data_IF_799462160678
#
_entry.id   IF_799462160678
#
_cell.length_a   1.000
_cell.length_b   1.000
_cell.length_c   1.000
_cell.angle_alpha   90.00
_cell.angle_beta   90.00
_cell.angle_gamma   90.00
#
_symmetry.space_group_name_H-M   'P 1'
#
loop_
_entity.id
_entity.type
_entity.pdbx_description
1 polymer ?
#
# COMPACT_ATOMS: atom_id res chain seq x y z
N UNK A 1 -27.75 -6.88 -65.91
CA UNK A 1 -29.30 -6.62 -66.34
C UNK A 1 -29.77 -6.53 -64.72
N UNK A 2 -29.60 -5.64 -63.93
CA UNK A 2 -29.85 -5.44 -62.36
C UNK A 2 -31.18 -5.54 -62.03
N UNK A 3 -32.04 -6.55 -61.39
CA UNK A 3 -33.25 -6.41 -60.81
C UNK A 3 -32.93 -5.27 -59.45
N UNK A 4 -33.50 -4.49 -59.64
CA UNK A 4 -33.80 -3.70 -57.71
C UNK A 4 -34.83 -4.83 -57.60
N UNK A 5 -35.00 -4.92 -56.53
CA UNK A 5 -35.59 -5.74 -55.53
C UNK A 5 -36.14 -4.16 -55.04
N UNK A 6 -37.41 -3.57 -54.91
CA UNK A 6 -37.42 -2.62 -53.64
C UNK A 6 -38.54 -3.52 -52.82
N UNK A 7 -38.39 -3.87 -51.56
CA UNK A 7 -38.80 -4.28 -50.50
C UNK A 7 -40.35 -3.22 -50.44
N UNK A 8 -41.18 -4.27 -49.99
CA UNK A 8 -42.47 -3.60 -50.14
C UNK A 8 -42.49 -2.79 -48.69
N UNK A 9 -42.93 -1.66 -48.46
CA UNK A 9 -43.40 -0.62 -47.37
C UNK A 9 -43.54 -1.23 -45.65
N UNK A 10 -43.93 -2.20 -45.66
CA UNK A 10 -44.60 -3.28 -44.36
C UNK A 10 -42.71 -3.91 -44.35
N UNK A 11 -42.06 -4.44 -45.49
CA UNK A 11 -40.85 -5.23 -45.13
C UNK A 11 -40.26 -4.25 -44.19
N UNK A 12 -39.60 -2.97 -44.85
CA UNK A 12 -38.45 -2.47 -44.31
C UNK A 12 -38.96 -1.88 -42.97
N UNK A 13 -40.35 -1.82 -42.37
CA UNK A 13 -41.12 -0.97 -41.39
C UNK A 13 -40.67 -2.55 -40.45
N UNK A 14 -40.66 -3.57 -40.48
CA UNK A 14 -40.55 -4.88 -39.63
C UNK A 14 -39.40 -4.74 -39.48
N UNK A 15 -38.47 -4.69 -40.47
CA UNK A 15 -36.82 -5.16 -40.51
C UNK A 15 -36.26 -3.84 -39.64
N UNK A 16 -36.72 -2.37 -39.91
CA UNK A 16 -36.35 -1.46 -38.84
C UNK A 16 -36.92 -1.60 -37.04
N UNK A 17 -37.92 -2.21 -36.92
CA UNK A 17 -38.36 -2.49 -35.60
C UNK A 17 -37.52 -3.59 -35.32
N UNK A 18 -37.08 -4.46 -35.74
CA UNK A 18 -36.48 -5.78 -35.59
C UNK A 18 -34.92 -5.03 -35.27
N UNK A 19 -34.60 -4.08 -36.04
CA UNK A 19 -33.08 -3.34 -35.82
C UNK A 19 -33.26 -2.66 -34.35
N UNK A 20 -34.29 -2.13 -34.46
CA UNK A 20 -34.47 -1.41 -32.93
C UNK A 20 -34.69 -1.67 -32.05
N UNK A 21 -34.98 -3.08 -32.05
CA UNK A 21 -34.92 -4.14 -30.48
C UNK A 21 -33.39 -4.49 -30.68
N UNK A 22 -33.05 -4.78 -31.54
CA UNK A 22 -31.59 -5.63 -31.18
C UNK A 22 -30.37 -4.35 -30.44
N UNK A 23 -30.86 -2.90 -31.42
CA UNK A 23 -30.22 -2.46 -30.74
C UNK A 23 -30.14 -1.95 -29.12
N UNK A 24 -31.89 -1.73 -28.76
CA UNK A 24 -31.93 -1.77 -27.87
C UNK A 24 -31.76 -3.07 -26.53
N UNK A 25 -31.42 -3.76 -27.26
CA UNK A 25 -31.01 -4.84 -26.24
C UNK A 25 -29.21 -5.41 -25.79
N UNK A 26 -28.73 -4.75 -26.92
CA UNK A 26 -27.16 -4.73 -26.78
C UNK A 26 -26.84 -3.17 -26.11
N UNK A 27 -27.47 -2.38 -26.14
CA UNK A 27 -27.44 -1.30 -24.77
C UNK A 27 -27.45 -1.83 -23.80
N UNK A 28 -28.61 -2.50 -23.53
CA UNK A 28 -28.56 -2.93 -22.27
C UNK A 28 -27.74 -3.85 -21.67
N UNK A 29 -27.57 -5.39 -22.64
CA UNK A 29 -25.92 -5.56 -22.52
C UNK A 29 -25.21 -5.17 -22.33
N UNK A 30 -25.05 -4.08 -23.25
CA UNK A 30 -23.34 -3.63 -23.16
C UNK A 30 -23.03 -2.58 -21.99
N UNK A 31 -23.98 -1.98 -21.49
CA UNK A 31 -24.25 -1.12 -20.46
C UNK A 31 -23.96 -1.79 -18.67
N UNK A 32 -24.41 -3.19 -18.88
CA UNK A 32 -24.70 -4.01 -17.70
C UNK A 32 -22.99 -4.28 -17.61
N UNK A 33 -22.34 -4.60 -18.76
CA UNK A 33 -21.16 -5.81 -18.85
C UNK A 33 -20.15 -4.41 -18.29
N UNK A 34 -20.09 -3.07 -19.25
CA UNK A 34 -19.46 -1.83 -18.53
C UNK A 34 -19.78 -1.30 -17.02
N UNK A 35 -20.55 -1.39 -16.73
CA UNK A 35 -20.83 -1.72 -15.06
C UNK A 35 -20.22 -2.46 -14.33
N UNK A 36 -20.22 -3.62 -14.61
CA UNK A 36 -19.62 -4.65 -14.10
C UNK A 36 -17.82 -4.67 -14.50
N UNK A 37 -17.59 -4.16 -15.60
CA UNK A 37 -16.19 -4.21 -15.70
C UNK A 37 -15.27 -2.96 -15.17
N UNK A 38 -16.28 -1.95 -14.86
CA UNK A 38 -16.10 -0.94 -13.85
C UNK A 38 -16.14 -0.97 -12.61
N UNK A 39 -16.56 -1.84 -11.78
CA UNK A 39 -16.56 -2.60 -10.53
C UNK A 39 -15.72 -3.15 -10.35
N UNK A 40 -14.83 -4.01 -11.30
CA UNK A 40 -14.32 -4.86 -11.00
C UNK A 40 -12.96 -4.40 -11.34
N UNK A 41 -12.52 -3.33 -11.85
CA UNK A 41 -11.22 -2.58 -12.10
C UNK A 41 -10.88 -2.00 -10.90
N UNK A 42 -12.29 -1.32 -10.39
CA UNK A 42 -12.06 -0.24 -8.97
C UNK A 42 -11.55 -1.19 -7.89
N UNK A 43 -11.93 -2.12 -7.69
CA UNK A 43 -11.11 -3.99 -7.15
C UNK A 43 -10.00 -4.18 -6.65
N UNK A 44 -9.77 -4.40 -8.77
CA UNK A 44 -8.25 -4.86 -8.57
C UNK A 44 -7.52 -4.18 -8.17
N UNK A 45 -7.55 -2.55 -8.62
CA UNK A 45 -6.82 -1.40 -8.41
C UNK A 45 -6.57 -1.18 -6.89
N UNK A 46 -7.34 -1.55 -6.27
CA UNK A 46 -7.49 -1.40 -4.37
C UNK A 46 -7.07 -2.17 -4.64
N UNK A 47 -7.18 -3.66 -4.18
CA UNK A 47 -5.99 -4.53 -3.88
C UNK A 47 -4.80 -4.58 -3.80
N UNK A 48 -4.60 -4.48 -5.51
CA UNK A 48 -2.80 -3.96 -5.34
C UNK A 48 -2.26 -2.96 -5.13
N UNK A 49 -2.89 -1.99 -4.64
CA UNK A 49 -2.41 -0.52 -3.36
C UNK A 49 -2.29 -1.19 -2.25
N UNK A 50 -2.82 -2.35 -1.70
CA UNK A 50 -3.02 -2.58 -0.66
C UNK A 50 -1.61 -3.91 -0.41
N UNK A 51 -1.18 -4.56 -1.59
CA UNK A 51 -0.50 -5.84 -1.65
C UNK A 51 1.20 -4.66 -1.51
N UNK A 52 1.28 -3.39 -2.22
CA UNK A 52 2.25 -3.03 -2.07
C UNK A 52 2.07 -1.98 -1.20
N UNK A 53 1.06 -1.64 -0.29
CA UNK A 53 1.61 -1.22 1.05
C UNK A 53 2.32 -2.19 1.87
N UNK A 54 1.82 -3.14 1.95
CA UNK A 54 2.19 -4.14 2.00
C UNK A 54 3.77 -4.60 2.31
N UNK A 55 4.21 -4.85 1.25
CA UNK A 55 5.30 -5.12 0.70
C UNK A 55 6.25 -3.58 1.35
N UNK A 56 6.22 -2.76 1.25
CA UNK A 56 6.54 -1.46 1.47
C UNK A 56 6.86 -1.58 2.93
N UNK A 57 6.41 -1.61 3.54
CA UNK A 57 5.94 -1.80 5.22
C UNK A 57 7.23 -3.38 5.19
N UNK A 58 6.75 -4.07 5.09
CA UNK A 58 7.64 -5.65 5.36
C UNK A 58 9.16 -4.86 4.87
N UNK A 59 9.31 -4.49 4.20
CA UNK A 59 11.01 -4.25 3.22
C UNK A 59 11.18 -3.15 4.08
N UNK A 60 10.84 -2.19 4.62
CA UNK A 60 11.01 -1.03 5.56
C UNK A 60 11.27 -1.60 7.15
N UNK A 61 10.57 -2.59 7.51
CA UNK A 61 11.15 -3.59 8.36
C UNK A 61 11.95 -4.46 8.66
N UNK A 62 12.06 -4.83 7.55
CA UNK A 62 13.70 -5.65 7.59
C UNK A 62 14.89 -4.65 7.45
N UNK A 63 15.04 -4.02 6.58
CA UNK A 63 15.83 -2.91 6.99
C UNK A 63 16.22 -2.60 8.17
N UNK A 64 14.99 -1.62 8.80
CA UNK A 64 14.89 -1.59 10.05
C UNK A 64 15.97 -2.92 11.16
N UNK A 65 15.30 -3.90 10.70
CA UNK A 65 15.91 -5.22 11.62
C UNK A 65 17.37 -5.28 11.48
N UNK A 66 17.78 -5.14 10.18
CA UNK A 66 19.33 -4.91 9.79
C UNK A 66 19.64 -4.11 10.05
N UNK A 67 19.30 -3.00 10.37
CA UNK A 67 19.87 -1.77 11.28
C UNK A 67 20.06 -1.68 12.68
N UNK A 68 19.50 -2.91 13.31
CA UNK A 68 19.76 -2.80 15.08
C UNK A 68 20.69 -3.95 15.12
N UNK A 69 20.14 -5.15 14.03
CA UNK A 69 21.43 -5.77 14.44
C UNK A 69 22.54 -5.98 13.70
N UNK A 70 22.97 -4.34 12.51
CA UNK A 70 24.30 -4.12 12.78
C UNK A 70 24.47 -3.09 14.01
N UNK A 71 23.94 -2.52 14.55
CA UNK A 71 24.19 -1.40 15.76
C UNK A 71 26.06 -2.16 16.26
N UNK A 72 26.16 -1.21 16.23
CA UNK A 72 27.51 -1.24 16.99
C UNK A 72 27.94 -1.16 18.60
N UNK A 73 26.93 0.16 18.93
CA UNK A 73 26.85 0.22 20.18
C UNK A 73 25.15 0.43 20.93
N UNK A 74 25.02 0.61 21.56
CA UNK A 74 23.91 1.00 22.76
C UNK A 74 23.10 1.99 22.11
N UNK A 75 21.94 1.67 21.32
CA UNK A 75 20.66 2.36 20.38
C UNK A 75 20.28 3.22 21.38
N UNK A 76 19.82 4.39 20.38
CA UNK A 76 19.45 5.75 21.72
C UNK A 76 18.07 5.93 21.31
N UNK A 77 17.25 6.11 21.71
CA UNK A 77 15.57 6.59 21.88
C UNK A 77 15.77 8.17 22.73
N UNK A 78 15.06 9.42 21.62
CA UNK A 78 15.20 10.28 21.88
C UNK A 78 13.64 10.39 22.24
N UNK A 79 12.77 10.30 23.33
CA UNK A 79 11.21 11.14 23.32
C UNK A 79 10.86 12.18 23.11
N UNK A 80 11.88 13.26 23.62
CA UNK A 80 11.12 14.35 22.71
C UNK A 80 11.16 14.45 21.46
N UNK A 81 12.02 14.32 20.73
CA UNK A 81 12.24 14.46 18.62
C UNK A 81 11.61 13.16 18.27
N UNK A 82 11.13 11.38 19.22
CA UNK A 82 10.96 10.78 18.08
C UNK A 82 12.16 10.44 17.56
N UNK A 83 13.05 10.41 17.77
CA UNK A 83 13.91 9.92 17.19
C UNK A 83 14.92 8.46 17.44
N UNK A 84 15.23 7.63 16.87
CA UNK A 84 16.05 6.22 17.20
C UNK A 84 17.20 6.34 16.25
N UNK A 85 18.04 7.01 17.58
CA UNK A 85 19.50 6.27 16.99
C UNK A 85 20.45 5.23 16.65
N UNK A 86 20.97 4.71 16.06
CA UNK A 86 21.32 3.12 16.06
C UNK A 86 22.71 3.98 15.58
N UNK A 87 24.03 3.47 16.04
CA UNK A 87 25.13 3.65 15.94
C UNK A 87 25.98 2.38 14.75
N UNK A 88 26.27 2.97 13.86
CA UNK A 88 26.91 2.38 13.30
C UNK A 88 28.58 2.66 13.47
N UNK A 89 29.57 1.61 13.07
CA UNK A 89 30.95 1.80 13.40
C UNK A 89 31.34 3.51 13.16
N UNK A 90 31.29 3.60 12.28
CA UNK A 90 31.59 5.52 11.67
C UNK A 90 30.63 5.88 11.16
N UNK A 91 29.42 5.90 11.39
CA UNK A 91 27.89 6.42 11.02
C UNK A 91 26.53 6.07 12.19
N UNK A 92 25.95 7.18 11.95
CA UNK A 92 24.41 6.77 12.11
C UNK A 92 23.15 6.74 11.15
N UNK A 93 22.32 5.44 11.85
CA UNK A 93 21.36 5.71 11.41
C UNK A 93 20.32 6.15 11.98
N UNK A 94 19.57 7.25 11.54
CA UNK A 94 18.79 7.82 12.01
C UNK A 94 16.92 7.77 11.90
N UNK A 95 15.77 6.88 12.44
CA UNK A 95 15.07 6.94 12.19
C UNK A 95 13.69 7.81 12.85
N UNK A 96 13.02 8.81 12.80
CA UNK A 96 12.17 9.67 13.01
C UNK A 96 10.60 9.21 12.37
N UNK A 97 10.10 9.42 13.22
CA UNK A 97 8.05 9.53 12.90
C UNK A 97 8.15 11.09 12.69
N UNK A 98 7.76 11.54 11.85
CA UNK A 98 6.89 13.03 11.40
C UNK A 98 6.00 13.10 9.97
N UNK A 99 4.99 14.29 10.25
CA UNK A 99 4.13 14.08 9.09
C UNK A 99 3.38 12.72 8.69
N UNK A 100 3.07 11.86 9.41
CA UNK A 100 1.99 10.50 9.00
C UNK A 100 3.37 9.93 8.20
N UNK A 101 4.70 10.06 8.41
CA UNK A 101 5.62 9.19 7.41
C UNK A 101 7.18 9.10 8.37
N UNK A 102 7.53 7.56 8.23
CA UNK A 102 8.83 7.34 8.99
C UNK A 102 10.09 7.95 7.72
N UNK A 103 10.73 8.81 8.43
CA UNK A 103 11.74 8.54 7.39
C UNK A 103 12.99 8.56 8.04
N UNK A 104 13.91 8.07 7.30
CA UNK A 104 15.56 7.43 7.45
C UNK A 104 16.65 8.44 7.09
N UNK A 105 17.68 8.49 7.69
CA UNK A 105 18.70 8.93 7.72
C UNK A 105 19.87 8.18 7.87
N UNK A 106 20.91 8.17 6.79
CA UNK A 106 21.76 7.65 7.12
C UNK A 106 23.15 8.84 6.61
N UNK A 107 23.07 9.77 6.03
CA UNK A 107 24.04 10.67 5.60
C UNK A 107 23.70 11.94 5.99
N UNK A 108 23.26 13.52 5.70
CA UNK A 108 22.77 14.19 6.22
C UNK A 108 21.38 15.01 6.26
N UNK A 109 21.05 13.99 4.97
CA UNK A 109 19.14 14.26 4.89
C UNK A 109 18.14 13.16 5.00
N UNK A 110 16.93 13.54 5.69
CA UNK A 110 16.19 12.42 5.89
C UNK A 110 15.46 12.20 4.77
N UNK A 111 15.43 11.17 4.33
CA UNK A 111 14.50 10.49 2.87
C UNK A 111 13.70 9.55 3.58
N UNK A 112 12.35 10.04 2.99
CA UNK A 112 11.25 9.39 3.14
C UNK A 112 11.20 7.60 3.30
N UNK A 113 10.77 6.90 4.16
CA UNK A 113 10.77 5.59 4.13
C UNK A 113 9.70 4.96 3.90
N UNK A 114 8.74 5.12 4.50
CA UNK A 114 7.25 4.73 4.35
C UNK A 114 6.49 5.98 4.52
N UNK A 115 5.38 6.23 4.04
CA UNK A 115 4.18 6.96 3.95
C UNK A 115 2.87 6.54 4.88
N UNK A 116 2.00 7.27 4.63
CA UNK A 116 0.82 6.74 5.34
C UNK A 116 0.62 6.17 6.68
N UNK A 117 1.67 6.28 7.67
CA UNK A 117 1.93 6.08 8.42
C UNK A 117 0.80 6.86 9.86
N UNK A 118 0.23 5.60 9.97
CA UNK A 118 -0.77 6.68 11.04
C UNK A 118 -0.37 6.42 12.95
N UNK A 119 0.49 5.53 13.58
CA UNK A 119 1.30 5.38 14.49
C UNK A 119 2.44 4.49 14.14
N UNK A 120 3.64 4.78 14.86
CA UNK A 120 5.13 4.54 14.37
C UNK A 120 5.12 4.39 16.05
N UNK A 121 5.57 3.03 16.54
CA UNK A 121 6.56 3.28 18.17
C UNK A 121 7.10 2.13 17.90
N UNK A 122 8.21 2.66 18.39
CA UNK A 122 10.00 2.27 18.74
C UNK A 122 9.99 2.17 20.04
N UNK A 123 9.92 0.55 20.35
CA UNK A 123 10.43 0.56 22.57
C UNK A 123 11.91 -0.25 22.21
N UNK A 124 12.69 -0.33 23.29
CA UNK A 124 13.30 -0.85 23.89
C UNK A 124 13.24 -2.00 25.22
N UNK A 125 12.82 -3.23 24.90
CA UNK A 125 12.44 -4.44 25.37
C UNK A 125 13.59 -5.42 25.84
N UNK A 126 14.24 -4.37 27.40
CA UNK A 126 15.44 -5.56 27.86
C UNK A 126 14.58 -6.75 28.35
N UNK A 127 15.44 -7.94 27.77
CA UNK A 127 15.69 -9.23 28.24
C UNK A 127 16.62 -9.74 28.97
N UNK A 128 16.80 -10.93 29.42
CA UNK A 128 18.05 -11.15 30.64
C UNK A 128 19.43 -11.00 30.00
N UNK A 129 19.20 -11.74 28.51
CA UNK A 129 21.04 -11.52 28.28
C UNK A 129 20.89 -10.68 27.02
N UNK A 130 19.94 -10.42 26.35
CA UNK A 130 19.75 -9.42 25.20
C UNK A 130 18.96 -7.98 25.38
N UNK A 131 19.21 -7.33 24.36
CA UNK A 131 18.40 -6.07 24.33
C UNK A 131 17.36 -6.24 22.97
N UNK A 132 16.96 -6.80 23.43
CA UNK A 132 15.61 -6.43 22.05
C UNK A 132 14.67 -4.98 21.74
N UNK A 133 14.44 -4.73 20.63
CA UNK A 133 13.73 -3.70 20.31
C UNK A 133 12.44 -4.09 19.33
N UNK A 134 11.37 -3.78 19.79
CA UNK A 134 10.31 -3.48 19.10
C UNK A 134 9.44 -2.39 18.34
N UNK A 135 8.94 -2.86 16.63
CA UNK A 135 8.63 -1.62 16.56
C UNK A 135 7.34 -1.92 15.92
N UNK A 136 6.19 -1.35 16.30
CA UNK A 136 5.01 -1.34 16.07
C UNK A 136 4.41 -0.20 14.91
N UNK A 137 3.48 -0.44 13.97
CA UNK A 137 3.51 0.29 13.55
C UNK A 137 2.16 0.12 12.44
N UNK A 138 1.34 1.30 12.34
CA UNK A 138 0.16 1.41 11.84
C UNK A 138 -0.22 2.13 10.81
N UNK A 139 -0.89 1.80 9.69
CA UNK A 139 -1.24 2.51 8.12
C UNK A 139 -2.08 2.90 8.32
N UNK A 140 -2.21 3.83 7.69
CA UNK A 140 -3.91 4.48 7.24
C UNK A 140 -4.42 3.68 6.02
N UNK A 141 -5.48 3.82 6.61
CA UNK A 141 -6.54 3.10 5.99
C UNK A 141 -6.60 3.61 4.17
N UNK A 142 -7.08 2.73 3.60
CA UNK A 142 -7.28 3.50 2.08
C UNK A 142 -8.72 3.15 1.75
N UNK A 143 -9.81 4.70 2.04
CA UNK A 143 -11.05 4.26 2.12
C UNK A 143 -11.52 4.19 3.66
N UNK A 144 -13.39 4.58 3.04
CA UNK A 144 -14.23 4.96 4.63
C UNK A 144 -14.60 3.19 4.30
N UNK A 145 -14.37 2.42 3.51
CA UNK A 145 -14.71 0.89 3.99
C UNK A 145 -13.83 0.04 3.97
N UNK A 146 -12.03 0.21 4.30
CA UNK A 146 -11.20 -0.66 4.70
C UNK A 146 -11.35 -1.42 5.57
N UNK A 147 -11.87 -3.02 5.32
CA UNK A 147 -11.99 -3.75 6.72
C UNK A 147 -10.51 -4.04 7.34
N UNK A 148 -9.35 -3.71 6.84
CA UNK A 148 -8.26 -4.20 7.83
C UNK A 148 -7.57 -2.86 8.13
N UNK A 149 -7.30 -3.29 9.30
CA UNK A 149 -6.87 -2.06 10.07
C UNK A 149 -4.88 -2.84 9.51
N UNK A 150 -4.41 -2.32 8.77
CA UNK A 150 -2.77 -2.76 8.80
C UNK A 150 -2.03 -2.69 9.80
N UNK A 151 -1.98 -3.17 11.29
CA UNK A 151 -0.84 -3.36 11.85
C UNK A 151 0.03 -4.17 12.05
N UNK A 152 1.62 -4.03 11.83
CA UNK A 152 2.84 -4.26 11.69
C UNK A 152 3.65 -4.52 13.18
N UNK A 153 4.13 -5.48 13.15
CA UNK A 153 4.98 -5.74 14.80
C UNK A 153 6.33 -6.02 14.01
N UNK A 154 7.55 -5.64 14.13
CA UNK A 154 8.95 -6.06 13.82
C UNK A 154 9.47 -5.96 14.76
N UNK A 155 10.07 -7.49 15.49
CA UNK A 155 11.12 -7.55 16.47
C UNK A 155 12.71 -7.66 15.89
N UNK A 156 13.55 -7.24 16.48
CA UNK A 156 14.91 -7.46 16.77
C UNK A 156 15.89 -7.34 17.86
N UNK A 157 16.45 -7.93 17.64
CA UNK A 157 17.78 -8.15 18.97
C UNK A 157 18.70 -7.04 18.77
N UNK A 158 19.37 -6.21 19.11
CA UNK A 158 20.60 -5.81 19.30
C UNK A 158 22.07 -6.19 19.86
N UNK A 159 23.19 -6.42 19.20
CA UNK A 159 24.12 -7.52 19.72
C UNK A 159 24.25 -6.73 20.94
N UNK A 160 24.97 -7.45 21.66
CA UNK A 160 25.15 -7.11 22.76
C UNK A 160 26.55 -5.97 22.87
N UNK A 161 26.36 -5.09 23.21
CA UNK A 161 27.62 -3.72 23.16
C UNK A 161 28.90 -4.79 24.00
N UNK A 162 30.22 -4.90 23.37
CA UNK A 162 30.97 -5.60 23.93
C UNK A 162 31.46 -4.25 25.20
#
# INVERSE_FOLDING_TARGET
>A
MNTSVHPTKCQSGIMLIDTLVYIAVFIVVFTLAIFGYNRFEEQSRRLRGVTEDIARTVNAGERWREDIRRASAEIQYNAETGELRIPHNSSYVVYRFSENQIQRKTTAQFVPLLKNVKVSLMEKMPRQHVTSWRWELELKTRGKNARLQPLFQFEAVAPNPL
#
